data_IF_003353521658
#
_entry.id   IF_003353521658
#
_cell.length_a   1.000
_cell.length_b   1.000
_cell.length_c   1.000
_cell.angle_alpha   90.00
_cell.angle_beta   90.00
_cell.angle_gamma   90.00
#
_symmetry.space_group_name_H-M   'P 1'
#
loop_
_entity.id
_entity.type
_entity.pdbx_description
1 polymer ?
#
# COMPACT_ATOMS: atom_id res chain seq x y z
N UNK A 1 20.69 -16.38 65.28
CA UNK A 1 19.20 -16.53 65.19
C UNK A 1 18.63 -15.55 64.43
N UNK A 2 18.28 -16.13 63.01
CA UNK A 2 18.10 -15.13 62.07
C UNK A 2 16.58 -15.70 61.52
N UNK A 3 15.93 -14.40 61.32
CA UNK A 3 14.39 -14.64 61.04
C UNK A 3 14.61 -14.29 59.76
N UNK A 4 13.20 -15.38 58.96
CA UNK A 4 12.42 -14.50 58.03
C UNK A 4 11.85 -15.86 57.10
N UNK A 5 11.08 -16.39 57.38
CA UNK A 5 9.77 -17.06 56.86
C UNK A 5 9.34 -16.35 55.32
N UNK A 6 8.99 -17.01 54.18
CA UNK A 6 8.56 -16.11 53.19
C UNK A 6 9.10 -17.12 51.65
N UNK A 7 8.53 -17.81 51.97
CA UNK A 7 7.99 -18.82 50.31
C UNK A 7 6.74 -19.08 50.22
N UNK A 8 6.15 -19.14 49.13
CA UNK A 8 4.40 -19.13 48.84
C UNK A 8 3.58 -18.50 48.77
N UNK A 9 3.44 -17.19 47.91
CA UNK A 9 2.43 -16.22 48.24
C UNK A 9 2.17 -15.87 46.86
N UNK A 10 2.70 -16.37 45.94
CA UNK A 10 2.51 -16.19 44.67
C UNK A 10 2.06 -17.29 43.35
N UNK A 11 1.37 -18.83 44.41
CA UNK A 11 0.61 -19.56 43.08
C UNK A 11 -0.83 -19.14 43.45
N UNK A 12 -1.54 -18.09 43.70
CA UNK A 12 -3.03 -18.27 44.08
C UNK A 12 -3.62 -16.89 43.37
N UNK A 13 -2.78 -16.30 41.93
CA UNK A 13 -3.37 -15.22 41.31
C UNK A 13 -3.57 -16.19 40.09
N UNK A 14 -5.18 -15.36 39.20
CA UNK A 14 -5.92 -15.94 38.38
C UNK A 14 -4.80 -15.90 37.50
N UNK A 15 -4.55 -17.04 36.49
CA UNK A 15 -3.91 -17.68 35.53
C UNK A 15 -4.15 -16.35 34.89
N UNK A 16 -3.01 -15.50 34.27
CA UNK A 16 -2.79 -14.22 33.82
C UNK A 16 -3.05 -14.76 32.31
N UNK A 17 -4.03 -14.66 31.54
CA UNK A 17 -4.28 -14.76 30.25
C UNK A 17 -4.65 -13.51 29.03
N UNK A 18 -3.23 -13.06 29.35
CA UNK A 18 -3.13 -11.48 28.89
C UNK A 18 -2.15 -11.39 28.43
N UNK A 19 -0.84 -12.26 27.52
CA UNK A 19 -0.06 -11.82 26.45
C UNK A 19 -0.40 -10.25 26.24
N UNK A 20 0.07 -9.17 26.56
CA UNK A 20 0.05 -8.28 26.29
C UNK A 20 0.57 -7.96 24.90
N UNK A 21 -0.39 -8.20 23.64
CA UNK A 21 0.03 -7.93 22.27
C UNK A 21 0.24 -6.65 22.26
N UNK A 22 1.71 -5.89 22.11
CA UNK A 22 2.33 -5.15 21.75
C UNK A 22 1.49 -5.01 20.11
N UNK A 23 0.98 -3.89 19.75
CA UNK A 23 0.00 -3.48 18.38
C UNK A 23 1.68 -3.20 17.76
N UNK A 24 1.84 -4.12 16.85
CA UNK A 24 2.88 -3.29 16.14
C UNK A 24 2.36 -1.82 15.05
N UNK A 25 2.69 -1.15 15.34
CA UNK A 25 2.43 0.00 14.14
C UNK A 25 2.87 0.54 12.98
N UNK A 26 4.23 -0.75 12.71
CA UNK A 26 4.76 -0.38 11.26
C UNK A 26 3.94 -1.48 10.49
N UNK A 27 3.16 -2.46 11.43
CA UNK A 27 3.01 -3.72 10.22
C UNK A 27 2.52 -3.33 8.99
N UNK A 28 3.11 -4.20 7.93
CA UNK A 28 2.87 -3.92 6.59
C UNK A 28 1.77 -4.99 6.03
N UNK A 29 1.52 -6.11 6.56
CA UNK A 29 0.28 -6.75 6.29
C UNK A 29 -1.16 -6.41 6.63
N UNK A 30 -1.47 -5.79 6.00
CA UNK A 30 -2.78 -5.44 5.86
C UNK A 30 -4.16 -6.56 6.44
N UNK A 31 -3.89 -7.55 5.78
CA UNK A 31 -4.90 -8.36 6.73
C UNK A 31 -4.73 -8.43 8.31
N UNK A 32 -3.29 -8.57 8.76
CA UNK A 32 -3.51 -8.61 10.13
C UNK A 32 -3.44 -7.32 10.85
N UNK A 33 -3.61 -6.32 10.20
CA UNK A 33 -3.78 -4.52 10.74
C UNK A 33 -5.38 -4.35 10.73
N UNK A 34 -6.13 -5.15 9.36
CA UNK A 34 -7.56 -4.79 9.88
C UNK A 34 -8.29 -5.71 11.27
N UNK A 35 -7.99 -7.09 10.92
CA UNK A 35 -7.91 -7.92 12.17
C UNK A 35 -7.64 -7.57 13.22
N UNK A 36 -6.82 -6.70 14.00
CA UNK A 36 -6.62 -5.77 14.95
C UNK A 36 -7.47 -4.89 15.33
N UNK A 37 -7.27 -3.86 14.18
CA UNK A 37 -8.66 -2.79 14.12
C UNK A 37 -9.89 -3.58 14.90
N UNK A 38 -10.18 -4.19 14.29
CA UNK A 38 -11.70 -5.12 14.57
C UNK A 38 -12.05 -5.25 15.59
N UNK A 39 -10.49 -5.94 16.73
CA UNK A 39 -10.83 -6.73 18.00
C UNK A 39 -10.42 -6.05 18.83
N UNK A 40 -9.26 -4.44 18.11
CA UNK A 40 -8.88 -3.86 19.43
C UNK A 40 -9.14 -2.58 19.52
N UNK A 41 -9.80 -2.12 18.28
CA UNK A 41 -10.24 -0.58 17.85
C UNK A 41 -8.66 0.06 17.26
N UNK A 42 -9.46 0.85 16.38
CA UNK A 42 -9.15 1.64 15.43
C UNK A 42 -7.84 2.56 16.05
N UNK A 43 -7.91 3.61 17.47
CA UNK A 43 -7.33 4.46 17.92
C UNK A 43 -5.99 3.35 18.76
N UNK A 44 -5.62 2.06 18.80
CA UNK A 44 -4.66 1.35 19.76
C UNK A 44 -3.91 1.14 18.39
N UNK A 45 -4.27 0.92 17.06
CA UNK A 45 -3.54 0.47 15.72
C UNK A 45 -3.57 2.04 14.83
N UNK A 46 -3.94 3.18 14.83
CA UNK A 46 -3.48 4.36 14.04
C UNK A 46 -2.14 4.19 13.90
N UNK A 47 -1.27 5.23 13.16
CA UNK A 47 -0.48 5.30 12.48
C UNK A 47 -0.49 6.98 12.64
N UNK A 48 -1.13 8.09 13.19
CA UNK A 48 -1.07 9.42 13.45
C UNK A 48 0.46 9.72 13.93
N UNK A 49 0.99 9.26 15.45
CA UNK A 49 2.81 9.35 15.81
C UNK A 49 3.60 8.75 15.08
N UNK A 50 3.12 8.37 13.70
CA UNK A 50 4.46 7.96 13.10
C UNK A 50 4.61 8.87 12.34
N UNK A 51 4.20 10.08 11.73
CA UNK A 51 3.96 11.19 11.08
C UNK A 51 4.35 12.73 11.73
N UNK A 52 4.33 12.87 13.12
CA UNK A 52 4.87 13.90 13.80
C UNK A 52 6.40 13.89 13.77
N UNK A 53 7.16 12.93 13.82
CA UNK A 53 8.43 13.25 13.20
C UNK A 53 9.14 13.99 12.05
N UNK A 54 9.98 13.62 11.69
CA UNK A 54 10.59 13.73 10.28
C UNK A 54 11.38 12.86 9.58
N UNK A 55 11.41 11.85 9.88
CA UNK A 55 11.44 10.30 9.74
C UNK A 55 11.05 8.97 10.16
N UNK A 56 11.06 8.09 8.90
CA UNK A 56 10.32 6.72 9.41
C UNK A 56 11.49 5.73 9.20
N UNK A 57 12.14 4.88 9.73
CA UNK A 57 13.10 4.07 9.34
C UNK A 57 12.95 3.19 8.38
N UNK A 58 11.63 2.44 8.54
CA UNK A 58 11.29 2.04 7.63
C UNK A 58 10.74 2.64 5.80
N UNK A 59 10.32 3.62 6.20
CA UNK A 59 10.54 4.45 4.55
C UNK A 59 11.60 4.90 3.86
N UNK A 60 11.91 5.28 2.64
CA UNK A 60 13.26 6.40 2.42
C UNK A 60 12.21 7.60 2.50
N UNK A 61 12.94 8.54 2.37
CA UNK A 61 12.70 10.05 2.88
C UNK A 61 11.81 11.07 1.83
N UNK A 62 11.71 10.67 0.77
CA UNK A 62 10.99 11.09 0.08
C UNK A 62 9.52 10.70 0.33
N UNK A 63 9.63 8.86 -0.35
CA UNK A 63 8.33 8.55 0.15
C UNK A 63 7.44 8.77 1.28
N UNK A 64 8.39 9.12 2.52
CA UNK A 64 8.06 9.89 3.34
C UNK A 64 6.87 11.16 3.73
N UNK A 65 7.69 11.83 3.26
CA UNK A 65 7.33 13.27 2.86
C UNK A 65 5.87 13.54 2.13
N UNK A 66 6.18 12.64 1.14
CA UNK A 66 4.53 12.48 0.30
C UNK A 66 3.50 11.92 1.08
N UNK A 67 3.56 11.17 2.19
CA UNK A 67 2.85 10.63 2.68
C UNK A 67 2.59 11.61 4.01
N UNK A 68 3.69 12.23 4.29
CA UNK A 68 3.16 13.34 5.47
C UNK A 68 2.51 14.11 5.10
N UNK A 69 2.45 14.73 3.96
CA UNK A 69 1.96 15.73 3.20
C UNK A 69 0.63 14.97 2.95
N UNK A 70 0.37 14.50 2.40
CA UNK A 70 -0.95 13.92 2.47
C UNK A 70 -1.93 13.69 3.93
N UNK A 71 -1.16 13.11 4.94
CA UNK A 71 -1.73 13.22 6.74
C UNK A 71 -2.03 14.33 6.70
N UNK A 72 -1.02 15.38 6.95
CA UNK A 72 -1.05 16.53 7.51
C UNK A 72 -2.26 17.43 6.62
N UNK A 73 -2.75 17.16 5.76
CA UNK A 73 -3.97 17.47 4.69
C UNK A 73 -5.21 16.85 5.57
N UNK A 74 -5.13 16.01 5.37
CA UNK A 74 -6.60 15.13 6.18
C UNK A 74 -6.90 15.61 7.18
N UNK A 75 -5.68 15.73 8.35
CA UNK A 75 -5.98 16.61 9.49
C UNK A 75 -5.97 17.64 9.37
N UNK A 76 -5.81 18.61 8.83
CA UNK A 76 -6.26 20.06 8.51
C UNK A 76 -7.33 19.66 7.61
N UNK A 77 -8.24 19.16 7.25
CA UNK A 77 -9.19 19.27 6.55
C UNK A 77 -10.45 18.44 7.83
N UNK A 78 -9.90 17.99 8.27
CA UNK A 78 -10.82 17.37 9.78
C UNK A 78 -10.96 18.08 10.84
N UNK A 79 -10.19 19.35 10.96
CA UNK A 79 -10.22 20.53 12.09
C UNK A 79 -11.18 21.56 11.08
N UNK A 80 -10.85 21.68 9.86
CA UNK A 80 -11.79 22.45 9.41
C UNK A 80 -13.20 22.49 9.12
N UNK A 81 -13.64 20.63 9.19
CA UNK A 81 -15.00 20.40 8.84
C UNK A 81 -15.67 19.89 9.94
N UNK A 82 -14.72 20.60 11.27
CA UNK A 82 -15.46 19.91 12.95
C UNK A 82 -16.49 19.94 13.31
N UNK A 83 -18.05 19.50 13.53
CA UNK A 83 -18.79 19.89 14.06
C UNK A 83 -19.90 21.09 12.75
N UNK A 84 -19.41 19.98 11.22
CA UNK A 84 -20.13 20.62 10.09
C UNK A 84 -20.88 18.97 9.87
N UNK A 85 -21.95 19.26 8.80
CA UNK A 85 -22.05 17.95 7.97
C UNK A 85 -21.51 17.27 7.58
N UNK A 86 -20.51 17.31 7.02
CA UNK A 86 -18.90 16.53 6.80
C UNK A 86 -18.21 16.17 7.62
N UNK A 87 -19.01 16.47 9.27
CA UNK A 87 -17.68 16.15 10.29
C UNK A 87 -18.10 14.11 10.22
N UNK A 88 -16.19 14.04 10.02
CA UNK A 88 -15.52 13.18 9.51
C UNK A 88 -14.35 12.50 10.42
N UNK A 89 -14.39 11.54 11.08
CA UNK A 89 -12.99 11.07 11.99
C UNK A 89 -12.05 10.08 11.16
N UNK A 90 -11.54 10.50 10.35
CA UNK A 90 -10.63 9.83 9.34
C UNK A 90 -9.45 9.51 10.03
N UNK A 91 -8.75 8.07 10.50
CA UNK A 91 -7.98 7.36 11.07
C UNK A 91 -6.91 6.59 10.43
N UNK A 92 -5.69 7.54 10.13
CA UNK A 92 -4.77 6.16 9.31
C UNK A 92 -4.31 5.51 10.12
N UNK A 93 -4.85 3.95 9.65
CA UNK A 93 -4.18 2.52 10.03
C UNK A 93 -3.33 2.07 9.45
N UNK A 94 -2.72 2.71 8.20
CA UNK A 94 -1.49 2.01 6.92
C UNK A 94 -1.09 3.16 6.57
N UNK A 95 0.41 2.99 6.08
CA UNK A 95 1.30 3.75 5.35
C UNK A 95 2.01 3.19 4.58
N UNK A 96 2.47 1.88 4.54
CA UNK A 96 2.90 0.91 3.67
C UNK A 96 2.91 -0.36 3.73
N UNK A 97 1.84 -0.86 2.77
CA UNK A 97 1.12 -2.03 2.98
C UNK A 97 1.33 -3.08 2.03
N UNK A 98 1.20 -4.38 2.14
CA UNK A 98 0.74 -5.62 1.17
C UNK A 98 -0.25 -5.96 1.82
N UNK A 99 -1.21 -7.10 0.93
CA UNK A 99 -2.45 -7.40 1.28
C UNK A 99 -2.14 -8.26 2.40
N UNK A 100 -1.26 -9.34 2.44
CA UNK A 100 -1.01 -10.69 2.89
C UNK A 100 0.88 -10.57 3.26
N UNK A 101 1.05 -11.17 4.32
CA UNK A 101 2.58 -10.75 4.35
C UNK A 101 3.26 -12.09 3.22
N UNK A 102 4.53 -11.16 2.65
CA UNK A 102 5.11 -12.05 1.54
C UNK A 102 4.55 -12.20 0.49
N UNK A 103 3.49 -11.32 0.18
CA UNK A 103 2.31 -11.22 -1.24
C UNK A 103 2.95 -10.25 -2.20
N UNK A 104 3.46 -9.50 -1.57
CA UNK A 104 4.29 -7.94 -2.63
C UNK A 104 5.62 -8.62 -2.81
N UNK A 105 5.45 -8.92 -4.81
CA UNK A 105 7.10 -8.93 -5.06
C UNK A 105 7.59 -7.80 -5.96
N UNK A 106 6.34 -6.76 -6.48
CA UNK A 106 7.08 -5.47 -6.57
C UNK A 106 6.79 -4.50 -6.27
N UNK A 107 7.62 -3.48 -6.28
CA UNK A 107 7.01 -2.02 -5.80
C UNK A 107 5.61 -1.17 -5.83
N UNK A 108 5.20 -1.90 -6.86
CA UNK A 108 3.36 -1.67 -7.82
C UNK A 108 2.68 -2.57 -6.67
N UNK A 109 3.12 -3.39 -6.17
CA UNK A 109 2.32 -4.71 -5.38
C UNK A 109 1.87 -4.01 -4.06
N UNK A 110 2.43 -2.93 -3.28
CA UNK A 110 2.76 -1.96 -2.22
C UNK A 110 1.13 -0.74 -2.40
N UNK A 111 0.32 -0.91 -1.44
CA UNK A 111 -0.39 0.04 -0.91
C UNK A 111 0.41 1.38 -0.14
N UNK A 112 0.28 2.32 -0.03
CA UNK A 112 0.48 3.50 0.28
C UNK A 112 -0.12 3.70 1.39
N UNK A 113 -1.55 4.90 1.71
CA UNK A 113 -2.17 5.33 3.04
C UNK A 113 -3.49 4.61 2.90
N UNK A 114 -3.78 4.24 4.11
CA UNK A 114 -5.20 3.88 4.11
C UNK A 114 -5.86 4.13 5.80
N UNK A 115 -6.93 5.17 5.39
CA UNK A 115 -7.97 5.48 6.40
C UNK A 115 -8.86 5.48 6.65
N UNK A 116 -9.48 4.90 8.08
CA UNK A 116 -10.62 4.27 8.22
C UNK A 116 -11.92 5.22 8.82
N UNK A 117 -12.71 5.45 8.84
CA UNK A 117 -13.86 6.08 9.54
C UNK A 117 -13.90 4.52 10.86
N UNK A 118 -14.46 5.02 12.37
CA UNK A 118 -14.61 4.46 13.18
C UNK A 118 -15.09 3.50 13.43
N UNK A 119 -16.43 3.53 12.49
CA UNK A 119 -17.15 1.63 12.16
C UNK A 119 -16.57 1.04 11.32
N UNK A 120 -15.16 1.11 10.61
CA UNK A 120 -14.75 0.21 9.65
C UNK A 120 -15.35 -0.57 8.83
N UNK A 121 -16.03 0.56 8.40
CA UNK A 121 -17.44 0.50 7.09
C UNK A 121 -16.88 0.94 5.70
N UNK A 122 -15.75 2.65 5.78
CA UNK A 122 -15.57 3.07 4.72
C UNK A 122 -13.91 3.46 4.93
N UNK A 123 -13.18 3.43 3.81
CA UNK A 123 -12.16 3.06 3.60
C UNK A 123 -11.73 4.48 2.47
N UNK A 124 -10.53 5.26 3.04
CA UNK A 124 -9.93 6.03 2.21
C UNK A 124 -8.50 5.26 1.78
N UNK A 125 -8.44 5.29 0.51
CA UNK A 125 -7.01 5.02 0.11
C UNK A 125 -6.21 5.66 -1.11
N UNK A 126 -5.11 6.24 -0.15
CA UNK A 126 -4.15 6.97 -1.29
C UNK A 126 -2.68 6.54 -1.70
N UNK A 127 -2.61 6.81 -3.23
CA UNK A 127 -1.95 6.34 -3.62
C UNK A 127 -0.49 7.69 -3.83
N UNK A 128 0.63 7.42 -3.24
CA UNK A 128 1.65 8.57 -3.52
C UNK A 128 2.47 8.37 -4.15
N UNK A 129 2.64 8.71 -5.86
CA UNK A 129 3.30 8.90 -6.52
C UNK A 129 4.48 9.98 -6.98
N UNK A 130 5.00 9.72 -7.59
CA UNK A 130 6.16 10.87 -7.59
C UNK A 130 6.25 11.68 -9.15
N UNK A 131 6.60 12.47 -9.67
CA UNK A 131 6.82 13.20 -11.10
C UNK A 131 5.08 12.67 -11.49
N UNK A 132 4.11 13.65 -12.19
CA UNK A 132 3.28 13.80 -13.11
C UNK A 132 3.95 12.94 -14.27
N UNK A 133 5.32 12.96 -15.30
CA UNK A 133 5.28 12.97 -16.08
C UNK A 133 6.41 10.90 -15.86
N UNK A 134 6.13 9.93 -16.81
CA UNK A 134 7.23 8.97 -16.79
C UNK A 134 8.17 9.29 -17.23
N UNK A 135 9.30 7.99 -16.78
CA UNK A 135 10.68 8.14 -17.37
C UNK A 135 10.62 8.58 -18.80
N UNK A 136 9.61 8.82 -19.67
CA UNK A 136 9.61 9.65 -20.86
C UNK A 136 9.34 10.81 -21.24
N UNK A 137 8.77 11.19 -20.40
CA UNK A 137 8.32 13.24 -20.77
C UNK A 137 6.90 12.43 -20.56
N UNK A 138 6.24 11.33 -20.89
CA UNK A 138 4.32 11.47 -21.41
C UNK A 138 3.79 11.67 -20.03
N UNK A 139 2.90 11.87 -19.85
CA UNK A 139 1.76 12.16 -18.43
C UNK A 139 1.20 10.28 -18.40
N UNK A 140 1.60 10.36 -16.87
CA UNK A 140 1.65 9.13 -16.16
C UNK A 140 0.33 8.81 -15.81
N UNK A 141 -0.42 10.19 -15.32
CA UNK A 141 -1.82 9.58 -14.79
C UNK A 141 -2.79 8.82 -15.07
N UNK A 142 -3.20 8.13 -16.57
CA UNK A 142 -4.03 7.22 -16.56
C UNK A 142 -3.26 5.61 -15.67
N UNK A 143 -2.02 5.78 -16.06
CA UNK A 143 -1.28 4.71 -15.04
C UNK A 143 -1.70 4.83 -13.46
N UNK A 144 -1.20 6.00 -12.83
CA UNK A 144 -2.00 6.03 -11.82
C UNK A 144 -2.63 5.85 -11.49
N UNK A 145 -3.89 6.39 -12.21
CA UNK A 145 -5.20 5.82 -12.15
C UNK A 145 -5.65 4.26 -12.41
N UNK A 146 -4.95 3.47 -12.84
CA UNK A 146 -4.60 1.99 -13.13
C UNK A 146 -4.36 1.40 -11.89
N UNK A 147 -3.57 1.93 -11.61
CA UNK A 147 -2.70 1.07 -10.41
C UNK A 147 -3.78 2.01 -9.16
N UNK A 148 -4.17 2.48 -8.78
CA UNK A 148 -5.14 3.14 -7.84
C UNK A 148 -6.56 2.48 -8.02
N UNK A 149 -7.08 2.17 -8.98
CA UNK A 149 -8.21 1.39 -9.00
C UNK A 149 -7.84 -0.10 -8.61
N UNK A 150 -6.66 -0.43 -9.37
CA UNK A 150 -6.41 -1.90 -8.98
C UNK A 150 -6.54 -2.07 -7.04
N UNK A 151 -5.27 -1.14 -6.83
CA UNK A 151 -5.42 -1.42 -5.36
C UNK A 151 -6.64 -0.98 -4.38
N UNK A 152 -7.61 0.01 -5.08
CA UNK A 152 -9.04 0.16 -4.48
C UNK A 152 -9.48 -1.29 -4.52
N UNK A 153 -9.86 -2.17 -5.59
CA UNK A 153 -10.51 -3.07 -5.74
C UNK A 153 -9.85 -4.21 -4.70
N UNK A 154 -8.53 -4.37 -5.09
CA UNK A 154 -7.60 -5.16 -4.06
C UNK A 154 -8.11 -5.43 -2.61
N UNK A 155 -7.83 -3.88 -2.23
CA UNK A 155 -8.30 -3.60 -1.22
C UNK A 155 -9.93 -3.84 -0.28
N UNK A 156 -10.92 -3.42 -1.28
CA UNK A 156 -11.96 -4.17 -1.23
C UNK A 156 -12.23 -5.27 -1.20
N UNK A 157 -11.46 -6.08 -2.17
CA UNK A 157 -11.85 -7.45 -1.90
C UNK A 157 -11.43 -8.07 -0.47
N UNK A 158 -10.16 -7.42 0.01
CA UNK A 158 -9.97 -7.96 1.28
C UNK A 158 -10.68 -7.97 2.14
N UNK A 159 -10.62 -6.29 2.44
CA UNK A 159 -12.05 -5.92 3.58
C UNK A 159 -13.07 -6.99 3.69
N UNK A 160 -13.69 -6.86 2.40
CA UNK A 160 -14.98 -7.56 2.39
C UNK A 160 -14.63 -9.21 2.64
N UNK A 161 -13.70 -9.97 2.32
CA UNK A 161 -12.98 -11.60 2.88
C UNK A 161 -12.72 -10.99 4.14
N UNK A 162 -12.15 -10.54 5.24
CA UNK A 162 -11.93 -9.97 6.52
C UNK A 162 -13.07 -9.92 7.63
N UNK A 163 -13.86 -9.10 6.89
CA UNK A 163 -14.94 -8.72 7.82
C UNK A 163 -16.37 -9.60 7.53
N UNK A 164 -15.67 -10.48 6.63
CA UNK A 164 -17.04 -11.73 6.98
C UNK A 164 -17.77 -11.78 8.55
N UNK A 165 -19.64 -11.46 8.31
CA UNK A 165 -20.03 -12.12 9.21
C UNK A 165 -20.12 -10.89 10.28
N UNK A 166 -19.91 -9.81 9.71
CA UNK A 166 -20.20 -8.65 10.17
C UNK A 166 -20.49 -7.20 9.29
N UNK A 167 -20.81 -5.91 9.88
CA UNK A 167 -21.30 -5.12 8.63
C UNK A 167 -20.16 -4.91 8.03
N UNK A 168 -20.95 -5.32 6.36
CA UNK A 168 -19.87 -4.97 5.10
C UNK A 168 -19.19 -3.59 5.06
N UNK A 169 -17.87 -3.74 4.35
CA UNK A 169 -17.57 -2.29 3.91
C UNK A 169 -18.63 -1.43 2.96
N UNK A 170 -18.86 -0.83 2.80
CA UNK A 170 -19.44 0.31 2.59
C UNK A 170 -18.92 0.87 1.11
N UNK A 171 -17.70 1.37 1.21
CA UNK A 171 -16.87 1.42 -0.11
C UNK A 171 -15.23 1.58 0.31
N UNK A 172 -14.94 1.58 -0.83
CA UNK A 172 -13.22 1.81 -0.74
C UNK A 172 -13.47 2.79 -1.35
N UNK A 173 -12.74 4.18 -0.99
CA UNK A 173 -12.71 5.13 -2.21
C UNK A 173 -11.03 6.09 -2.14
N UNK A 174 -10.85 5.85 -3.62
CA UNK A 174 -9.35 6.01 -3.58
C UNK A 174 -8.31 6.71 -4.62
N UNK A 175 -8.21 7.68 -4.53
CA UNK A 175 -7.22 8.53 -5.46
C UNK A 175 -5.35 8.19 -5.07
N UNK A 176 -5.47 9.18 -5.91
CA UNK A 176 -3.43 9.38 -5.88
C UNK A 176 -3.27 10.86 -5.69
N UNK A 177 -1.50 10.70 -5.07
CA UNK A 177 -1.13 12.54 -5.36
C UNK A 177 0.22 12.08 -6.31
N UNK A 178 0.63 13.39 -6.66
CA UNK A 178 2.08 13.43 -6.90
C UNK A 178 2.73 14.30 -6.51
N UNK A 179 3.85 14.73 -7.31
CA UNK A 179 4.81 15.89 -6.38
C UNK A 179 3.94 17.57 -6.81
N UNK A 180 3.45 17.19 -7.58
CA UNK A 180 2.70 18.95 -8.03
C UNK A 180 0.94 18.64 -7.81
N UNK A 181 0.47 17.59 -7.70
CA UNK A 181 -1.14 17.15 -7.09
C UNK A 181 -1.59 16.29 -6.10
N UNK A 182 -2.14 17.77 -5.06
CA UNK A 182 -2.53 17.14 -3.94
C UNK A 182 -4.06 16.37 -3.78
N UNK A 183 -4.78 16.22 -2.47
CA UNK A 183 -5.81 15.70 -1.96
C UNK A 183 -6.83 16.37 -2.31
N UNK A 184 -7.99 15.92 -3.38
CA UNK A 184 -9.25 17.17 -3.59
C UNK A 184 -9.86 16.91 -2.37
N UNK A 185 -10.20 17.93 -1.72
CA UNK A 185 -11.13 18.12 -0.38
C UNK A 185 -12.57 17.07 -0.63
N UNK A 186 -13.12 16.81 -1.67
CA UNK A 186 -14.23 16.05 -2.15
C UNK A 186 -14.06 14.48 -1.65
N UNK A 187 -13.01 14.24 -1.72
CA UNK A 187 -11.87 13.06 -1.57
C UNK A 187 -12.56 12.81 0.09
N UNK A 188 -12.64 13.18 0.84
CA UNK A 188 -12.96 13.10 2.21
C UNK A 188 -14.13 13.32 2.69
N UNK A 189 -15.45 13.67 2.25
CA UNK A 189 -16.81 13.91 2.43
C UNK A 189 -16.98 12.45 2.58
N UNK A 190 -18.42 12.08 3.39
CA UNK A 190 -18.81 11.47 3.48
C UNK A 190 -20.05 10.29 1.92
N UNK A 191 -20.16 11.89 1.66
CA UNK A 191 -21.10 11.38 0.39
C UNK A 191 -20.44 11.09 -1.03
N UNK A 192 -21.52 9.94 -1.68
CA UNK A 192 -20.82 10.07 -3.42
C UNK A 192 -20.47 11.43 -4.31
N UNK A 193 -19.06 11.74 -4.56
CA UNK A 193 -18.61 12.45 -5.07
C UNK A 193 -19.40 12.82 -6.47
N UNK A 194 -20.26 13.52 -6.90
CA UNK A 194 -20.37 13.81 -8.00
C UNK A 194 -19.04 14.71 -8.51
N UNK A 195 -18.37 13.89 -8.95
CA UNK A 195 -17.15 14.28 -9.50
C UNK A 195 -16.71 15.18 -10.43
N UNK A 196 -16.85 16.27 -11.01
CA UNK A 196 -16.54 16.93 -12.29
C UNK A 196 -15.65 16.57 -13.02
N UNK A 197 -16.62 16.03 -14.62
CA UNK A 197 -15.36 15.17 -15.58
C UNK A 197 -13.84 16.50 -15.11
N UNK A 198 -12.52 15.31 -15.43
CA UNK A 198 -11.24 16.59 -15.45
C UNK A 198 -10.76 17.16 -14.36
N UNK A 199 -11.54 16.21 -13.13
CA UNK A 199 -10.95 16.68 -12.02
C UNK A 199 -9.56 15.53 -11.76
N UNK A 200 -8.36 16.68 -11.37
CA UNK A 200 -6.83 15.54 -11.33
C UNK A 200 -6.81 16.48 -9.71
N UNK A 201 -6.22 14.99 -8.70
CA UNK A 201 -6.60 13.91 -9.28
C UNK A 201 -7.74 13.31 -8.99
N UNK A 202 -8.02 12.48 -10.00
CA UNK A 202 -9.54 11.46 -10.19
C UNK A 202 -9.75 11.21 -8.78
N UNK A 203 -11.12 11.05 -8.56
CA UNK A 203 -12.09 9.66 -7.40
C UNK A 203 -12.28 8.61 -7.90
N UNK A 204 -11.78 7.76 -7.25
CA UNK A 204 -12.50 5.81 -7.79
C UNK A 204 -13.30 5.85 -6.17
N UNK A 205 -14.51 5.46 -6.44
CA UNK A 205 -15.07 4.04 -5.39
C UNK A 205 -15.19 2.85 -5.77
N UNK A 206 -14.87 1.73 -4.81
CA UNK A 206 -15.11 0.76 -5.11
C UNK A 206 -16.33 0.42 -4.10
N UNK A 207 -17.51 0.01 -4.59
CA UNK A 207 -18.68 -0.33 -3.92
C UNK A 207 -19.06 -2.10 -3.68
N UNK A 208 -19.89 -2.83 -3.24
CA UNK A 208 -19.95 -4.34 -3.16
C UNK A 208 -20.25 -4.61 -4.55
N UNK A 209 -21.15 -3.88 -5.50
CA UNK A 209 -21.89 -4.22 -6.17
C UNK A 209 -20.59 -3.54 -8.13
N UNK A 210 -19.44 -2.51 -7.60
CA UNK A 210 -19.09 -2.26 -8.39
C UNK A 210 -17.32 -2.72 -8.87
N UNK A 211 -17.24 -3.57 -7.28
CA UNK A 211 -15.41 -4.05 -7.29
C UNK A 211 -14.97 -5.10 -8.14
N UNK A 212 -14.00 -4.76 -8.81
CA UNK A 212 -13.40 -6.10 -9.50
C UNK A 212 -12.45 -6.70 -8.68
N UNK A 213 -12.89 -8.58 -8.89
CA UNK A 213 -12.00 -9.12 -7.67
C UNK A 213 -10.45 -9.49 -8.39
N UNK A 214 -9.87 -9.29 -7.30
CA UNK A 214 -8.15 -8.85 -7.56
C UNK A 214 -7.35 -10.30 -6.82
N UNK A 215 -7.68 -10.61 -5.71
CA UNK A 215 -6.89 -11.34 -4.44
C UNK A 215 -6.71 -13.11 -5.45
N UNK A 216 -5.34 -13.07 -5.49
CA UNK A 216 -4.76 -14.69 -6.08
C UNK A 216 -5.35 -15.90 -4.89
N UNK A 217 -5.71 -16.94 -5.32
CA UNK A 217 -5.33 -17.97 -4.55
C UNK A 217 -4.44 -18.16 -3.54
N UNK A 218 -3.08 -17.73 -3.92
CA UNK A 218 -1.77 -17.84 -3.07
C UNK A 218 -1.86 -16.95 -2.02
N UNK A 219 -2.60 -15.37 -2.28
CA UNK A 219 -2.86 -14.64 -1.41
C UNK A 219 -4.02 -14.71 -0.73
N UNK A 220 -5.12 -15.88 -0.61
CA UNK A 220 -6.36 -16.00 -0.06
C UNK A 220 -5.35 -16.98 1.07
N UNK A 221 -4.84 -17.95 0.50
CA UNK A 221 -3.99 -19.13 1.90
C UNK A 221 -3.34 -18.24 2.33
N UNK A 222 -2.42 -17.28 2.32
CA UNK A 222 -1.97 -16.49 3.40
C UNK A 222 -2.64 -15.66 4.15
N UNK A 223 -3.93 -15.02 3.78
CA UNK A 223 -5.05 -14.75 4.29
C UNK A 223 -4.95 -15.54 5.30
N UNK A 224 -5.87 -16.31 4.51
CA UNK A 224 -6.67 -18.05 5.39
C UNK A 224 -4.99 -18.08 6.78
N UNK A 225 -3.78 -18.25 6.38
CA UNK A 225 -2.83 -18.55 7.46
C UNK A 225 -3.07 -17.41 8.43
N UNK A 226 -2.92 -16.06 8.08
CA UNK A 226 -2.74 -14.97 8.86
C UNK A 226 -4.36 -14.90 10.12
N UNK A 227 -5.39 -15.51 9.40
CA UNK A 227 -7.14 -15.64 10.13
C UNK A 227 -6.47 -16.66 11.20
N UNK A 228 -6.16 -18.11 10.84
CA UNK A 228 -5.83 -19.09 11.94
C UNK A 228 -4.55 -19.07 12.91
N UNK A 229 -4.00 -17.88 13.07
CA UNK A 229 -2.64 -17.44 13.91
C UNK A 229 -3.38 -16.91 14.74
N UNK A 230 -5.01 -16.62 14.92
CA UNK A 230 -5.60 -16.45 16.31
C UNK A 230 -6.68 -17.49 16.77
N UNK A 231 -7.25 -17.84 17.73
CA UNK A 231 -8.46 -18.81 17.83
C UNK A 231 -9.27 -17.74 18.13
N UNK A 232 -9.44 -16.62 17.98
CA UNK A 232 -10.00 -15.29 17.57
C UNK A 232 -11.15 -15.09 16.63
N UNK A 233 -10.39 -15.48 15.07
CA UNK A 233 -10.58 -15.01 14.14
C UNK A 233 -10.70 -16.71 13.32
N UNK A 234 -12.16 -16.18 12.76
CA UNK A 234 -12.60 -17.68 12.24
C UNK A 234 -12.72 -17.51 10.85
N UNK A 235 -12.27 -18.16 9.66
CA UNK A 235 -12.03 -18.62 8.23
C UNK A 235 -13.08 -17.81 7.36
N UNK A 236 -13.31 -16.94 6.74
CA UNK A 236 -14.27 -16.74 5.76
C UNK A 236 -14.80 -18.14 5.02
N UNK A 237 -16.20 -18.95 4.56
CA UNK A 237 -16.75 -19.56 4.09
C UNK A 237 -16.31 -19.43 2.45
N UNK A 238 -16.45 -20.65 1.77
CA UNK A 238 -15.68 -21.10 0.63
C UNK A 238 -16.58 -19.72 -0.36
N UNK A 239 -17.83 -19.46 -0.15
CA UNK A 239 -18.58 -18.54 -1.28
C UNK A 239 -18.04 -17.19 -1.20
N UNK A 240 -17.83 -16.65 -0.24
CA UNK A 240 -16.95 -15.52 0.24
C UNK A 240 -15.69 -15.63 -0.66
N UNK A 241 -14.84 -17.02 -0.36
CA UNK A 241 -13.36 -16.63 -1.31
C UNK A 241 -13.61 -16.69 -2.59
N UNK A 242 -14.54 -17.17 -3.45
CA UNK A 242 -15.09 -16.92 -4.88
C UNK A 242 -15.65 -15.85 -5.16
N UNK A 243 -16.31 -15.19 -4.54
CA UNK A 243 -16.19 -14.09 -4.82
C UNK A 243 -15.71 -12.89 -4.50
N UNK A 244 -13.91 -13.18 -4.07
CA UNK A 244 -12.86 -12.25 -3.98
C UNK A 244 -12.10 -12.78 -5.04
N UNK A 245 -12.18 -14.13 -5.16
CA UNK A 245 -11.12 -14.63 -6.40
C UNK A 245 -10.80 -13.57 -7.65
N UNK A 246 -9.67 -13.15 -7.90
CA UNK A 246 -9.07 -12.85 -8.96
C UNK A 246 -9.84 -13.57 -10.44
N UNK A 247 -10.55 -12.64 -11.08
CA UNK A 247 -10.96 -12.87 -12.63
C UNK A 247 -10.47 -12.40 -13.88
N UNK A 248 -9.74 -11.31 -13.61
CA UNK A 248 -9.35 -10.24 -14.42
C UNK A 248 -7.76 -9.94 -15.00
N UNK A 249 -6.90 -9.80 -15.88
CA UNK A 249 -5.58 -9.37 -16.01
C UNK A 249 -5.11 -8.26 -14.91
N UNK A 250 -3.48 -8.32 -14.12
CA UNK A 250 -3.34 -7.58 -13.24
C UNK A 250 -3.11 -6.61 -14.42
N UNK A 251 -2.76 -5.12 -13.89
CA UNK A 251 -2.07 -4.07 -14.53
C UNK A 251 -0.72 -4.41 -14.76
N UNK A 252 -0.49 -3.96 -16.08
CA UNK A 252 1.02 -3.72 -16.28
C UNK A 252 1.61 -3.29 -15.39
N UNK A 253 3.12 -3.40 -15.04
CA UNK A 253 4.03 -2.44 -14.63
C UNK A 253 4.38 -1.35 -15.44
N UNK A 254 4.33 0.22 -14.61
CA UNK A 254 5.04 0.93 -14.84
C UNK A 254 6.71 0.90 -15.09
N UNK A 255 7.01 1.27 -16.07
CA UNK A 255 8.93 1.39 -16.70
C UNK A 255 8.92 2.67 -16.13
N UNK A 256 8.56 3.26 -14.85
CA UNK A 256 9.07 4.57 -14.32
C UNK A 256 9.80 3.80 -13.33
N UNK A 257 11.11 4.53 -13.07
CA UNK A 257 11.89 4.30 -11.89
C UNK A 257 11.19 4.34 -10.58
N UNK A 258 10.14 5.14 -10.32
CA UNK A 258 9.43 5.07 -8.89
C UNK A 258 8.94 3.81 -8.64
N UNK A 259 8.07 3.79 -9.45
CA UNK A 259 7.16 2.18 -9.15
C UNK A 259 7.84 0.81 -9.50
N UNK A 260 9.20 0.75 -10.13
CA UNK A 260 9.81 -0.40 -10.58
C UNK A 260 10.47 -0.95 -9.30
N UNK A 261 11.34 -0.22 -8.69
CA UNK A 261 12.52 0.22 -7.37
C UNK A 261 13.61 -0.77 -8.53
N UNK A 262 13.40 -0.80 -9.69
CA UNK A 262 14.79 -1.20 -10.39
C UNK A 262 15.38 0.35 -11.22
N UNK A 263 16.14 0.45 -10.93
CA UNK A 263 16.81 2.09 -11.58
C UNK A 263 16.21 1.51 -12.89
N UNK A 264 15.53 2.22 -13.92
CA UNK A 264 15.54 2.78 -15.37
C UNK A 264 16.58 1.79 -15.88
N UNK A 265 16.22 0.94 -16.93
CA UNK A 265 17.51 0.64 -17.67
C UNK A 265 17.64 1.67 -18.79
N UNK A 266 18.77 2.11 -18.28
CA UNK A 266 19.49 3.34 -18.71
C UNK A 266 20.36 3.10 -20.48
N UNK A 267 20.24 3.44 -21.56
CA UNK A 267 20.99 3.27 -22.54
C UNK A 267 22.34 3.98 -22.17
N UNK A 268 23.31 2.76 -22.03
CA UNK A 268 24.84 3.50 -21.78
C UNK A 268 24.80 4.35 -23.26
N UNK A 269 24.64 4.31 -23.78
CA UNK A 269 25.19 5.25 -25.06
C UNK A 269 23.99 6.56 -25.11
N UNK A 270 22.85 6.46 -25.34
CA UNK A 270 22.00 7.87 -25.42
C UNK A 270 21.41 8.44 -24.34
N UNK A 271 21.40 7.56 -22.93
CA UNK A 271 21.02 7.79 -21.47
C UNK A 271 19.16 7.70 -21.75
N UNK A 272 18.67 7.23 -23.07
CA UNK A 272 17.13 7.25 -22.58
C UNK A 272 16.95 5.83 -21.90
N UNK A 273 15.96 6.19 -21.26
CA UNK A 273 15.05 4.71 -19.98
C UNK A 273 14.45 4.21 -20.52
N UNK A 274 14.73 2.63 -20.74
CA UNK A 274 13.94 1.62 -21.57
C UNK A 274 12.37 1.66 -21.13
N UNK A 275 11.48 1.61 -22.23
CA UNK A 275 9.47 0.93 -21.91
C UNK A 275 10.07 -0.73 -21.48
N UNK A 276 10.62 -1.10 -21.76
CA UNK A 276 10.49 -3.04 -21.83
C UNK A 276 12.64 -2.94 -21.55
N UNK A 277 12.86 -4.57 -21.17
CA UNK A 277 13.99 -4.51 -21.00
C UNK A 277 14.71 -4.76 -21.87
N UNK A 278 16.17 -3.78 -21.97
CA UNK A 278 16.96 -3.53 -22.76
C UNK A 278 17.61 -4.77 -22.83
N UNK A 279 18.17 -5.02 -24.48
CA UNK A 279 19.28 -5.70 -24.96
C UNK A 279 20.60 -5.82 -24.07
N UNK A 280 21.07 -6.24 -23.21
CA UNK A 280 22.51 -6.15 -22.44
C UNK A 280 23.81 -6.73 -23.19
N UNK A 281 24.92 -5.80 -23.06
CA UNK A 281 25.83 -6.54 -23.45
C UNK A 281 26.43 -8.08 -23.11
N UNK A 282 26.70 -8.90 -24.71
CA UNK A 282 26.53 -10.30 -24.45
C UNK A 282 28.22 -10.58 -23.52
N UNK A 283 28.75 -10.15 -23.80
CA UNK A 283 30.42 -9.51 -22.99
C UNK A 283 29.89 -10.03 -21.10
N UNK A 284 29.51 -8.32 -20.77
CA UNK A 284 30.07 -7.90 -19.67
C UNK A 284 28.20 -8.02 -18.65
N UNK A 285 27.34 -8.52 -19.57
CA UNK A 285 26.24 -8.13 -19.11
C UNK A 285 25.70 -7.15 -18.03
N UNK A 286 27.08 -6.10 -18.05
CA UNK A 286 26.44 -4.74 -16.79
C UNK A 286 25.88 -3.46 -17.80
N UNK A 287 26.25 -3.61 -18.98
CA UNK A 287 25.90 -1.84 -19.75
C UNK A 287 24.51 -2.69 -20.23
N UNK A 288 23.49 -1.94 -20.90
CA UNK A 288 22.05 -1.78 -22.03
C UNK A 288 22.19 -0.81 -22.62
N UNK A 289 21.74 -1.53 -23.63
CA UNK A 289 21.58 0.01 -24.79
C UNK A 289 20.38 0.01 -25.45
N UNK A 290 19.02 0.55 -26.15
CA UNK A 290 18.37 0.41 -26.54
C UNK A 290 17.85 -0.68 -27.82
N UNK A 291 18.96 -0.15 -28.89
CA UNK A 291 19.20 -1.26 -29.74
C UNK A 291 21.10 -1.41 -29.93
N UNK A 292 21.18 -2.05 -31.15
CA UNK A 292 22.52 -2.02 -31.79
C UNK A 292 23.38 -0.95 -32.23
N UNK A 293 22.98 0.12 -32.72
CA UNK A 293 23.48 1.37 -33.36
C UNK A 293 23.87 2.06 -31.81
N UNK A 294 22.83 2.40 -30.83
CA UNK A 294 23.76 2.69 -29.40
C UNK A 294 24.53 1.82 -28.57
N UNK A 295 24.82 0.58 -28.84
CA UNK A 295 25.75 -0.18 -28.59
C UNK A 295 27.18 0.33 -29.27
N UNK A 296 26.75 0.36 -30.97
CA UNK A 296 27.97 0.26 -31.81
C UNK A 296 28.77 1.53 -31.70
N UNK A 297 27.48 2.61 -30.94
CA UNK A 297 28.20 4.09 -30.85
C UNK A 297 28.67 4.27 -29.56
N UNK A 298 28.72 3.57 -28.64
CA UNK A 298 29.06 3.43 -27.33
C UNK A 298 30.17 2.68 -27.50
N UNK A 299 30.69 1.65 -28.38
CA UNK A 299 31.77 0.58 -27.86
C UNK A 299 33.22 1.72 -28.18
N UNK A 300 33.75 2.57 -28.38
CA UNK A 300 34.74 3.07 -28.66
C UNK A 300 35.01 3.35 -26.96
N UNK A 301 34.12 4.09 -26.35
CA UNK A 301 34.42 4.08 -25.06
C UNK A 301 33.98 2.26 -23.65
N UNK A 302 33.16 2.12 -24.23
CA UNK A 302 32.82 0.80 -23.72
C UNK A 302 33.93 -0.10 -23.44
N UNK A 303 34.66 -0.08 -24.92
CA UNK A 303 35.67 -1.68 -24.58
C UNK A 303 36.73 -1.41 -23.61
N UNK A 304 37.03 -0.35 -23.12
CA UNK A 304 37.80 0.06 -22.28
C UNK A 304 37.74 -0.75 -20.90
N UNK A 305 36.59 -0.87 -20.75
CA UNK A 305 35.97 -1.44 -19.42
C UNK A 305 35.07 -2.57 -19.75
N UNK A 306 34.80 -3.23 -20.60
CA UNK A 306 34.14 -4.57 -20.81
C UNK A 306 34.90 -5.34 -20.66
N UNK A 307 34.54 -6.14 -19.39
CA UNK A 307 35.00 -7.53 -18.94
C UNK A 307 33.67 -8.46 -18.83
N UNK A 308 34.10 -9.88 -19.24
CA UNK A 308 33.19 -10.78 -18.92
C UNK A 308 32.79 -11.01 -17.02
N UNK A 309 31.70 -11.06 -16.85
CA UNK A 309 31.15 -10.65 -15.69
C UNK A 309 31.63 -12.41 -15.10
N UNK A 310 32.30 -12.20 -14.36
CA UNK A 310 32.40 -13.71 -13.45
C UNK A 310 31.12 -14.25 -12.71
N UNK A 311 29.91 -14.45 -13.54
CA UNK A 311 29.38 -14.99 -12.43
C UNK A 311 29.65 -16.19 -11.88
#
# INVERSE_FOLDING_TARGET
MNMFEGLDVFNSLPYWDSASMFVNKSETCATRKLLQCRDMGIYMNDVWGKFSGDEIPDLPKDHFAERKRVVEAVEKWMEENKGTENDMDWTPILYNFEVAKASAKRNQDWGHLVFTDPTLSRFLLVMCFGPDKDGHGHDAHDHYLAITKYHADRFFSLAKYVFAGRPEPTWVRATYTTFTSSINPLFLNSQDPQVPEGTHPPIYQATPETFTPYLTEGELERIDSTIMQSKRWKVPPANLRDAVLARGPRPKPLHTTWLCGRSAEVCGNCGEVATAKMPQCAVCKIVRYCNRECQRAHWPTHKKYCRKNRD
#
